data_IF_304474147200
#
_entry.id   IF_304474147200
#
_cell.length_a   1.000
_cell.length_b   1.000
_cell.length_c   1.000
_cell.angle_alpha   90.00
_cell.angle_beta   90.00
_cell.angle_gamma   90.00
#
_symmetry.space_group_name_H-M   'P 1'
#
loop_
_entity.id
_entity.type
_entity.pdbx_description
1 polymer ?
#
# COMPACT_ATOMS: atom_id res chain seq x y z
N UNK A 1 10.66 -4.32 -17.26
CA UNK A 1 9.81 -3.35 -17.45
C UNK A 1 9.15 -2.54 -16.45
N UNK A 2 9.02 -1.49 -16.21
CA UNK A 2 8.10 -0.88 -15.07
C UNK A 2 6.82 -1.21 -15.48
N UNK A 3 5.50 -1.73 -14.99
CA UNK A 3 4.33 -1.49 -15.85
C UNK A 3 3.40 -0.55 -14.44
N UNK A 4 2.43 -0.22 -15.05
CA UNK A 4 1.47 0.63 -13.95
C UNK A 4 0.36 0.79 -14.49
N UNK A 5 -0.90 0.50 -13.35
CA UNK A 5 -2.43 0.52 -13.65
C UNK A 5 -3.02 1.46 -12.57
N UNK A 6 -3.34 2.98 -13.65
CA UNK A 6 -4.07 3.94 -12.84
C UNK A 6 -5.22 3.40 -12.50
N UNK A 7 -5.87 4.02 -11.26
CA UNK A 7 -7.37 3.45 -11.00
C UNK A 7 -7.82 4.53 -10.72
N UNK A 8 -8.97 5.55 -11.16
CA UNK A 8 -9.65 6.67 -11.42
C UNK A 8 -11.48 6.14 -10.66
N UNK A 9 -11.48 7.56 -9.73
CA UNK A 9 -13.33 7.51 -9.86
C UNK A 9 -13.80 7.98 -11.11
N UNK A 10 -15.22 8.22 -10.95
CA UNK A 10 -16.38 8.68 -12.09
C UNK A 10 -15.95 9.97 -12.46
N UNK A 11 -14.93 10.74 -11.23
CA UNK A 11 -14.78 11.96 -11.88
C UNK A 11 -13.36 12.20 -12.48
N UNK A 12 -12.52 11.39 -12.82
CA UNK A 12 -11.27 11.35 -13.17
C UNK A 12 -10.27 11.61 -12.18
N UNK A 13 -10.75 11.78 -10.90
CA UNK A 13 -9.42 11.77 -9.79
C UNK A 13 -9.07 10.61 -9.40
N UNK A 14 -7.10 10.68 -9.43
CA UNK A 14 -6.73 9.11 -8.99
C UNK A 14 -7.31 8.83 -7.60
N UNK A 15 -7.56 7.80 -7.74
CA UNK A 15 -7.59 6.75 -6.22
C UNK A 15 -6.46 6.27 -5.84
N UNK A 16 -5.57 5.44 -6.63
CA UNK A 16 -4.49 4.88 -6.37
C UNK A 16 -3.87 4.86 -7.93
N UNK A 17 -2.27 4.22 -7.90
CA UNK A 17 -1.95 3.34 -8.49
C UNK A 17 -1.43 2.42 -8.46
N UNK A 18 -1.31 0.84 -9.12
CA UNK A 18 -0.10 -0.34 -8.94
C UNK A 18 0.54 0.01 -9.67
N UNK A 19 1.61 -0.46 -9.45
CA UNK A 19 3.40 -0.95 -9.71
C UNK A 19 3.55 -1.98 -9.81
N UNK A 20 4.50 -3.12 -10.95
CA UNK A 20 4.79 -4.00 -11.04
C UNK A 20 6.31 -3.68 -11.08
N UNK A 21 7.23 -3.84 -10.30
CA UNK A 21 8.60 -3.69 -10.74
C UNK A 21 8.92 -2.30 -10.61
N UNK A 22 8.29 -1.14 -9.63
CA UNK A 22 8.73 0.25 -9.82
C UNK A 22 8.13 0.48 -8.51
N UNK A 23 8.43 1.81 -7.99
CA UNK A 23 7.21 2.40 -6.75
C UNK A 23 8.35 3.99 -6.58
N UNK A 24 7.59 4.83 -7.12
CA UNK A 24 7.57 6.47 -7.23
C UNK A 24 8.06 6.43 -5.59
N UNK A 25 7.89 6.09 -4.37
CA UNK A 25 7.63 6.41 -3.30
C UNK A 25 8.74 5.53 -2.26
N UNK A 26 10.35 5.60 -2.09
CA UNK A 26 11.08 5.52 -1.64
C UNK A 26 11.32 6.81 -0.92
N UNK A 27 10.35 6.57 0.27
CA UNK A 27 11.11 7.58 1.88
C UNK A 27 11.43 6.91 2.60
N UNK A 28 12.65 7.12 2.31
CA UNK A 28 14.08 6.84 3.73
C UNK A 28 13.64 7.68 5.16
N UNK A 29 12.73 7.17 5.33
CA UNK A 29 12.66 7.72 7.07
C UNK A 29 11.81 7.08 7.99
N UNK A 30 12.30 6.39 8.73
CA UNK A 30 11.57 5.04 10.00
C UNK A 30 10.35 5.92 10.24
N UNK A 31 9.15 5.03 10.56
CA UNK A 31 7.32 5.37 10.51
C UNK A 31 7.46 4.50 11.86
N UNK A 32 6.13 4.49 12.35
CA UNK A 32 5.11 3.60 13.41
C UNK A 32 4.45 3.03 12.54
N UNK A 33 3.71 1.97 11.96
CA UNK A 33 2.64 2.00 11.50
C UNK A 33 1.87 1.41 11.96
N UNK A 34 0.61 1.61 12.26
CA UNK A 34 -0.57 1.12 12.69
C UNK A 34 -1.87 0.44 11.94
N UNK A 35 -2.21 -0.49 11.34
CA UNK A 35 -2.82 -1.59 10.34
C UNK A 35 -4.12 -0.93 10.83
N UNK A 36 -4.30 -0.77 9.51
CA UNK A 36 -6.38 0.05 9.69
C UNK A 36 -7.09 -1.16 9.60
N UNK A 37 -6.78 -1.88 8.25
CA UNK A 37 -7.55 -2.99 7.71
C UNK A 37 -6.18 -3.36 7.06
N UNK A 38 -6.90 -4.77 6.97
CA UNK A 38 -5.82 -5.80 5.86
C UNK A 38 -7.32 -6.92 5.41
N UNK A 39 -6.83 -7.54 4.16
CA UNK A 39 -7.84 -8.63 3.50
C UNK A 39 -7.02 -9.26 2.30
N UNK A 40 -7.27 -10.29 2.01
CA UNK A 40 -6.82 -11.19 0.63
C UNK A 40 -7.58 -10.43 -1.00
N UNK A 41 -6.01 -10.76 -1.47
CA UNK A 41 -6.01 -10.59 -2.88
C UNK A 41 -6.23 -11.85 -3.82
N UNK A 42 -6.96 -12.92 -3.34
CA UNK A 42 -7.35 -14.26 -4.20
C UNK A 42 -7.44 -14.27 -5.95
N UNK A 43 -7.04 -13.14 -6.60
CA UNK A 43 -7.02 -13.20 -7.93
C UNK A 43 -5.12 -13.04 -8.47
N UNK A 44 -4.56 -12.39 -7.51
CA UNK A 44 -2.92 -12.40 -7.68
C UNK A 44 -2.42 -14.10 -7.87
N UNK A 45 -3.20 -14.89 -6.94
CA UNK A 45 -2.55 -16.30 -6.64
C UNK A 45 -2.42 -17.21 -8.06
N UNK A 46 -3.27 -16.78 -8.86
CA UNK A 46 -3.31 -17.97 -10.16
C UNK A 46 -2.66 -17.38 -11.22
N UNK A 47 -1.70 -16.05 -10.79
CA UNK A 47 -0.56 -15.85 -12.03
C UNK A 47 1.39 -16.29 -11.37
N UNK A 48 0.79 -16.95 -10.26
CA UNK A 48 2.66 -17.19 -10.05
C UNK A 48 2.85 -16.72 -8.88
N UNK A 49 1.65 -15.88 -8.38
CA UNK A 49 2.20 -14.80 -7.22
C UNK A 49 1.57 -15.39 -5.81
N UNK A 50 2.48 -16.90 -5.77
CA UNK A 50 2.10 -17.51 -4.40
C UNK A 50 3.69 -17.21 -2.72
N UNK A 51 2.97 -17.12 -1.95
CA UNK A 51 1.51 -17.71 -1.04
C UNK A 51 0.56 -16.06 -1.76
N UNK A 52 -0.96 -16.20 -1.23
CA UNK A 52 -1.73 -15.47 -1.47
C UNK A 52 -1.27 -14.26 -0.98
N UNK A 53 -1.34 -13.02 -1.59
CA UNK A 53 -1.02 -11.59 -1.24
C UNK A 53 -2.84 -10.84 -0.84
N UNK A 54 -1.91 -10.10 0.55
CA UNK A 54 -2.98 -9.29 1.20
C UNK A 54 -2.64 -7.98 0.89
N UNK A 55 -4.13 -7.06 0.47
CA UNK A 55 -3.83 -5.61 1.05
C UNK A 55 -3.64 -5.33 2.38
N UNK A 56 -3.38 -4.49 2.75
CA UNK A 56 -2.75 -3.61 3.68
C UNK A 56 -3.03 -2.55 3.99
N UNK A 57 -3.78 -1.58 4.50
CA UNK A 57 -4.21 -0.13 4.74
C UNK A 57 -3.45 0.03 6.03
N UNK A 58 -2.20 0.69 5.72
CA UNK A 58 -1.61 1.53 7.38
C UNK A 58 -1.87 2.54 7.42
N UNK A 59 -1.34 3.20 8.60
CA UNK A 59 -1.33 4.58 8.79
C UNK A 59 -0.10 4.19 9.54
N UNK A 60 0.60 5.34 8.99
CA UNK A 60 2.01 5.67 9.19
C UNK A 60 2.16 7.15 9.77
N UNK A 61 2.39 6.78 11.04
CA UNK A 61 3.29 8.16 11.99
C UNK A 61 4.97 8.21 11.97
N UNK A 62 5.28 9.51 11.90
CA UNK A 62 6.96 9.82 12.14
C UNK A 62 7.22 8.80 13.32
N UNK A 63 8.35 7.88 13.43
CA UNK A 63 8.78 7.23 14.41
C UNK A 63 9.58 8.35 15.21
N UNK A 64 10.06 9.72 14.99
CA UNK A 64 10.61 11.01 15.51
C UNK A 64 10.84 11.83 15.11
N UNK A 65 10.51 12.82 15.94
CA UNK A 65 10.79 14.53 14.97
C UNK A 65 9.50 15.05 13.87
N UNK A 66 9.86 16.32 13.32
CA UNK A 66 8.91 16.99 12.72
C UNK A 66 8.63 16.34 11.64
N UNK A 67 8.03 15.37 11.27
CA UNK A 67 7.50 14.49 9.85
C UNK A 67 6.31 15.18 9.81
N UNK A 68 5.48 14.80 8.09
CA UNK A 68 4.75 15.58 7.91
C UNK A 68 3.42 15.43 8.36
N UNK A 69 2.76 14.80 9.38
CA UNK A 69 2.19 14.29 10.00
C UNK A 69 1.98 12.43 10.10
N UNK A 70 0.67 12.23 10.32
CA UNK A 70 0.11 10.58 9.79
C UNK A 70 -0.43 10.44 8.35
N UNK A 71 0.03 9.74 7.64
CA UNK A 71 -0.15 9.73 6.20
C UNK A 71 -0.31 7.58 5.94
N UNK A 72 -1.31 8.10 5.31
CA UNK A 72 -2.45 6.70 4.94
C UNK A 72 -1.44 5.84 3.79
N UNK A 73 -1.48 4.67 3.38
CA UNK A 73 -0.76 3.62 2.38
C UNK A 73 -0.99 2.64 2.10
N UNK A 74 -1.71 2.07 1.30
CA UNK A 74 -1.68 0.80 0.87
C UNK A 74 -0.84 -0.19 0.56
N UNK A 75 -0.44 -1.05 0.70
CA UNK A 75 0.51 -2.05 0.19
C UNK A 75 -0.20 -3.91 -0.09
N UNK A 76 -0.10 -4.39 -0.79
CA UNK A 76 0.08 -5.81 -1.60
C UNK A 76 1.24 -6.22 -0.53
N UNK A 77 1.36 -7.66 0.21
CA UNK A 77 2.07 -8.12 1.02
C UNK A 77 1.48 -9.41 0.86
N UNK A 78 2.53 -10.25 1.41
CA UNK A 78 2.28 -11.84 1.29
C UNK A 78 2.38 -12.67 2.68
N UNK A 79 2.40 -10.98 4.15
CA UNK A 79 2.34 -11.37 5.28
C UNK A 79 1.92 -9.70 5.45
N UNK A 80 0.70 -9.67 6.27
CA UNK A 80 0.61 -8.50 6.75
C UNK A 80 1.23 -8.31 8.21
N UNK A 81 2.30 -7.05 8.30
CA UNK A 81 2.88 -7.28 9.31
C UNK A 81 1.97 -6.46 10.52
N UNK A 82 2.35 -6.80 11.70
CA UNK A 82 1.47 -6.35 12.97
C UNK A 82 2.17 -4.44 13.76
N UNK A 83 1.25 -4.07 14.50
CA UNK A 83 1.54 -2.84 14.25
C UNK A 83 2.87 -2.88 15.03
N UNK A 84 3.51 -1.28 15.08
CA UNK A 84 5.28 -1.56 15.33
C UNK A 84 5.83 -0.11 14.14
N UNK A 85 7.28 -0.49 14.66
CA UNK A 85 8.08 0.25 13.46
C UNK A 85 8.36 -0.32 11.82
N UNK A 86 7.77 0.41 11.26
CA UNK A 86 7.19 0.50 9.60
C UNK A 86 8.80 0.82 9.13
N UNK A 87 9.28 0.41 8.78
CA UNK A 87 10.13 0.48 6.66
C UNK A 87 9.68 0.21 5.83
N UNK A 88 10.37 0.98 5.03
CA UNK A 88 9.65 0.74 3.28
C UNK A 88 8.31 0.06 3.03
N UNK A 89 7.79 1.11 2.60
CA UNK A 89 6.40 0.48 1.78
C UNK A 89 6.65 -0.27 0.68
N UNK A 90 5.69 -1.75 0.46
CA UNK A 90 5.21 -2.34 -0.28
C UNK A 90 6.72 -3.64 -0.44
N UNK A 91 7.42 -3.72 0.46
CA UNK A 91 8.32 -5.07 0.55
C UNK A 91 7.64 -6.37 1.44
N UNK A 92 7.84 -7.68 1.21
CA UNK A 92 6.69 -8.44 1.61
C UNK A 92 7.58 -9.07 2.68
N UNK A 93 9.01 -9.09 3.23
CA UNK A 93 9.51 -9.15 4.75
C UNK A 93 10.64 -8.67 4.60
N UNK A 94 11.17 -8.25 5.98
CA UNK A 94 12.70 -7.90 6.59
C UNK A 94 12.59 -6.36 6.15
N UNK A 95 13.48 -5.50 7.05
CA UNK A 95 13.55 -4.48 6.77
C UNK A 95 14.28 -3.23 5.66
N UNK A 96 14.43 -2.31 5.68
CA UNK A 96 14.86 -1.15 4.99
C UNK A 96 15.79 -1.95 3.49
N UNK A 97 15.07 -2.43 2.46
CA UNK A 97 15.68 -2.30 1.56
C UNK A 97 16.09 -1.30 0.03
N UNK A 98 16.56 -0.91 -0.23
CA UNK A 98 16.42 -0.09 -1.83
C UNK A 98 15.70 -1.32 -2.52
N UNK A 99 14.62 -0.62 -3.25
CA UNK A 99 13.83 -1.44 -4.23
C UNK A 99 14.87 -2.30 -5.36
N UNK A 100 16.08 -1.51 -5.68
CA UNK A 100 17.67 -1.40 -6.53
C UNK A 100 18.16 -2.92 -5.74
N UNK A 101 18.06 -3.38 -4.30
CA UNK A 101 18.54 -4.44 -3.76
C UNK A 101 17.37 -5.98 -3.85
N UNK A 102 16.24 -5.90 -3.67
CA UNK A 102 15.34 -6.34 -4.12
C UNK A 102 15.63 -7.37 -5.20
N UNK A 103 15.62 -8.46 -4.50
CA UNK A 103 15.91 -9.85 -5.07
C UNK A 103 14.82 -11.25 -5.48
N UNK A 104 13.68 -11.00 -5.01
CA UNK A 104 12.50 -11.52 -5.62
C UNK A 104 12.01 -11.65 -7.05
N UNK A 105 11.50 -12.36 -7.60
CA UNK A 105 10.64 -12.29 -8.95
C UNK A 105 10.21 -11.09 -9.41
N UNK A 106 9.43 -10.32 -8.82
CA UNK A 106 8.48 -9.31 -8.80
C UNK A 106 8.37 -8.48 -7.29
N UNK A 107 8.05 -7.54 -7.73
CA UNK A 107 7.46 -6.26 -6.21
C UNK A 107 6.57 -5.65 -6.72
N UNK A 108 5.60 -5.25 -6.01
CA UNK A 108 4.40 -4.92 -6.66
C UNK A 108 4.27 -3.61 -5.65
N UNK A 109 4.15 -2.28 -5.88
CA UNK A 109 3.62 -0.99 -5.48
C UNK A 109 2.44 -0.61 -5.74
N UNK A 110 1.17 -0.12 -4.55
CA UNK A 110 0.60 0.32 -4.32
C UNK A 110 0.73 1.83 -4.26
N UNK A 111 -0.01 2.78 -4.72
CA UNK A 111 0.18 4.31 -4.56
C UNK A 111 -1.24 5.17 -4.21
N UNK A 112 -1.44 5.57 -3.06
CA UNK A 112 -2.58 6.12 -2.65
C UNK A 112 -2.30 7.75 -3.57
N UNK A 113 -3.77 8.03 -4.55
CA UNK A 113 -3.90 9.20 -4.94
C UNK A 113 -3.24 9.96 -3.48
N UNK A 114 -2.60 11.55 -4.21
CA UNK A 114 -1.91 12.53 -3.50
C UNK A 114 -2.97 13.20 -2.04
N UNK A 115 -4.42 13.22 -2.29
CA UNK A 115 -5.29 13.73 -1.03
C UNK A 115 -5.33 12.68 -0.25
N UNK A 116 -5.51 11.38 -0.47
CA UNK A 116 -5.86 10.58 0.21
C UNK A 116 -4.72 10.02 1.39
N UNK A 117 -3.78 10.22 0.66
CA UNK A 117 -2.42 10.00 1.45
C UNK A 117 -2.14 10.62 2.66
N UNK A 118 -3.09 12.17 2.90
CA UNK A 118 -3.19 12.51 4.13
C UNK A 118 -4.00 12.61 5.32
N UNK A 119 -3.73 11.05 5.19
CA UNK A 119 -5.05 11.60 6.86
C UNK A 119 -5.21 11.27 8.03
N UNK A 120 -4.18 12.24 8.18
CA UNK A 120 -3.87 12.89 9.52
C UNK A 120 -3.91 12.06 10.70
N UNK A 121 -4.50 11.22 11.19
CA UNK A 121 -5.03 10.10 12.86
C UNK A 121 -5.39 8.69 12.17
N UNK A 122 -4.88 7.51 12.69
CA UNK A 122 -5.38 6.06 12.53
C UNK A 122 -6.98 6.12 12.38
N UNK A 123 -7.58 6.95 13.37
CA UNK A 123 -9.45 7.27 13.93
C UNK A 123 -10.11 7.77 12.26
N UNK A 124 -8.81 8.60 11.39
CA UNK A 124 -9.22 9.18 10.27
C UNK A 124 -9.46 8.41 8.94
N UNK A 125 -8.10 7.73 9.30
CA UNK A 125 -8.17 6.64 7.78
C UNK A 125 -8.96 5.62 8.05
N UNK A 126 -9.43 4.91 9.58
CA UNK A 126 -10.52 3.94 9.90
C UNK A 126 -11.76 4.78 9.51
N UNK A 127 -11.79 5.89 9.16
CA UNK A 127 -13.21 6.70 8.47
C UNK A 127 -13.65 6.44 7.40
N UNK A 128 -12.13 6.87 6.74
CA UNK A 128 -12.17 7.30 5.58
C UNK A 128 -11.73 6.05 4.43
N UNK A 129 -11.45 4.88 5.20
CA UNK A 129 -11.51 3.66 4.65
C UNK A 129 -13.20 3.07 4.27
N UNK A 130 -13.88 2.83 5.33
CA UNK A 130 -15.13 2.89 5.37
C UNK A 130 -16.17 3.70 4.21
N UNK A 131 -15.82 5.08 3.78
CA UNK A 131 -15.90 5.88 3.10
C UNK A 131 -16.53 5.23 1.91
N UNK A 132 -17.05 6.00 1.09
CA UNK A 132 -17.88 5.46 -0.30
C UNK A 132 -16.64 5.42 -1.39
N UNK A 133 -15.70 6.05 -1.54
CA UNK A 133 -14.47 6.08 -1.77
C UNK A 133 -13.39 5.15 -1.40
N UNK A 134 -13.19 4.98 -0.32
CA UNK A 134 -12.82 3.97 0.48
C UNK A 134 -12.98 2.47 0.28
N UNK A 135 -13.79 1.83 0.03
CA UNK A 135 -14.78 0.99 -0.09
C UNK A 135 -14.77 0.86 -1.87
N UNK A 136 -14.65 2.08 -3.04
CA UNK A 136 -14.61 1.70 -4.25
C UNK A 136 -12.80 1.26 -4.02
N UNK A 137 -11.61 1.97 -3.62
CA UNK A 137 -10.73 1.27 -3.54
C UNK A 137 -10.83 -0.01 -3.06
N UNK A 138 -11.08 -0.69 -1.76
CA UNK A 138 -11.09 -1.88 -1.65
C UNK A 138 -11.97 -2.99 -2.47
N UNK A 139 -13.06 -2.82 -2.85
CA UNK A 139 -13.01 -3.44 -4.08
C UNK A 139 -12.04 -3.39 -5.53
N UNK A 140 -11.90 -2.44 -6.29
CA UNK A 140 -11.04 -2.60 -6.93
C UNK A 140 -9.35 -3.35 -6.86
N UNK A 141 -9.23 -2.97 -5.44
CA UNK A 141 -7.51 -3.73 -4.75
C UNK A 141 -8.04 -5.37 -5.08
N UNK A 142 -9.58 -5.77 -4.01
CA UNK A 142 -9.49 -6.78 -3.63
C UNK A 142 -9.81 -7.85 -5.60
N UNK A 143 -10.11 -7.23 -6.70
CA UNK A 143 -10.58 -7.32 -7.92
C UNK A 143 -9.37 -8.07 -8.69
N UNK A 144 -8.05 -7.50 -8.27
CA UNK A 144 -6.69 -7.39 -8.98
C UNK A 144 -6.75 -8.97 -9.38
N UNK A 145 -5.99 -9.38 -10.62
CA UNK A 145 -5.61 -10.36 -11.32
C UNK A 145 -4.27 -10.56 -11.91
N UNK A 146 -3.71 -11.61 -11.75
CA UNK A 146 -2.22 -11.31 -11.98
C UNK A 146 -2.29 -12.26 -13.87
N UNK A 147 -2.29 -11.30 -14.58
CA UNK A 147 -3.46 -11.11 -15.78
C UNK A 147 -1.46 -11.20 -17.31
#
# INVERSE_FOLDING_TARGET
>A
MAESAAFKDASGKLLFTVFINASTYDCGWPVKRNVVESGDVPGLVSGGWSPVYHYALYAEEPAGGSGPGTICTLALVRAVPVDGPGMLRGLPEGGPMPAETWTGPYFIAVELGPDVEKCGSVADAKAWWASSEGQQIKAAVASLTAG
#
